data_IF_449366232406
#
_entry.id   IF_449366232406
#
_cell.length_a   1.000
_cell.length_b   1.000
_cell.length_c   1.000
_cell.angle_alpha   90.00
_cell.angle_beta   90.00
_cell.angle_gamma   90.00
#
_symmetry.space_group_name_H-M   'P 1'
#
loop_
_entity.id
_entity.type
_entity.pdbx_description
1 polymer ?
#
# COMPACT_ATOMS: atom_id res chain seq x y z
N UNK A 1 -4.70 -11.03 -15.73
CA UNK A 1 -4.93 -10.84 -13.99
C UNK A 1 -4.10 -9.65 -13.42
N UNK A 2 -4.00 -8.52 -12.91
CA UNK A 2 -2.56 -7.97 -12.24
C UNK A 2 -3.24 -8.14 -11.26
N UNK A 3 -1.38 -9.02 -10.03
CA UNK A 3 -1.48 -9.00 -8.78
C UNK A 3 -0.33 -8.13 -8.51
N UNK A 4 -0.95 -7.57 -7.28
CA UNK A 4 -0.19 -6.31 -6.69
C UNK A 4 0.68 -6.72 -4.77
N UNK A 5 1.43 -6.87 -5.08
CA UNK A 5 2.17 -7.46 -3.95
C UNK A 5 2.81 -5.99 -3.19
N UNK A 6 3.22 -5.91 -2.11
CA UNK A 6 3.48 -4.66 -1.45
C UNK A 6 4.17 -5.13 0.39
N UNK A 7 4.78 -4.34 -0.11
CA UNK A 7 5.46 -3.72 1.66
C UNK A 7 5.59 -2.56 2.29
N UNK A 8 4.42 -2.40 3.40
CA UNK A 8 3.89 -1.35 3.83
C UNK A 8 4.44 -0.65 4.51
N UNK A 9 5.02 0.57 4.27
CA UNK A 9 5.82 1.80 5.23
C UNK A 9 6.10 3.06 4.35
N UNK A 10 6.41 4.05 4.95
CA UNK A 10 6.50 5.27 4.23
C UNK A 10 7.73 5.04 3.36
N UNK A 11 8.12 4.03 3.14
CA UNK A 11 9.09 3.95 1.75
C UNK A 11 8.29 2.44 1.69
N UNK A 12 7.35 2.53 0.62
CA UNK A 12 6.50 1.44 0.13
C UNK A 12 7.22 0.19 -1.15
N UNK A 13 7.46 -0.74 -0.84
CA UNK A 13 8.17 -1.35 -2.21
C UNK A 13 6.76 -2.25 -2.73
N UNK A 14 6.66 -2.43 -3.95
CA UNK A 14 5.67 -2.92 -4.80
C UNK A 14 6.07 -3.40 -5.84
N UNK A 15 5.42 -4.48 -6.38
CA UNK A 15 5.60 -5.27 -7.51
C UNK A 15 4.54 -5.52 -8.10
N UNK A 16 4.11 -5.68 -9.42
CA UNK A 16 2.82 -5.77 -9.78
C UNK A 16 3.10 -7.13 -11.26
N UNK A 17 2.64 -7.85 -10.90
CA UNK A 17 2.38 -9.17 -12.11
C UNK A 17 1.42 -8.83 -13.52
N UNK A 18 1.79 -8.60 -14.47
CA UNK A 18 0.71 -8.80 -15.41
C UNK A 18 0.78 -9.11 -16.45
N UNK A 19 0.23 -10.19 -16.90
CA UNK A 19 0.26 -11.65 -17.66
C UNK A 19 1.73 -12.02 -18.16
N UNK A 20 2.06 -12.43 -16.82
CA UNK A 20 3.78 -12.52 -16.87
C UNK A 20 4.53 -11.97 -17.32
N UNK A 21 5.00 -10.56 -17.10
CA UNK A 21 6.06 -9.56 -16.89
C UNK A 21 5.65 -9.10 -15.59
N UNK A 22 6.48 -8.77 -15.16
CA UNK A 22 6.87 -8.39 -13.90
C UNK A 22 7.23 -6.83 -14.02
N UNK A 23 6.81 -5.43 -13.44
CA UNK A 23 7.14 -4.01 -13.11
C UNK A 23 7.73 -4.37 -11.50
N UNK A 24 8.25 -3.62 -11.11
CA UNK A 24 8.95 -3.15 -9.86
C UNK A 24 9.34 -1.79 -9.20
N UNK A 25 8.96 -1.33 -8.16
CA UNK A 25 9.85 -0.47 -7.89
C UNK A 25 9.87 0.00 -5.90
N UNK A 26 9.52 0.92 -5.86
CA UNK A 26 9.86 1.69 -4.25
C UNK A 26 8.56 3.35 -4.63
N UNK A 27 8.13 3.07 -3.72
CA UNK A 27 7.42 4.65 -3.93
C UNK A 27 7.67 5.17 -2.46
N UNK A 28 7.71 6.41 -2.24
CA UNK A 28 8.01 7.28 -1.08
C UNK A 28 6.76 8.46 -0.69
N UNK A 29 6.30 7.99 0.87
CA UNK A 29 5.03 8.40 1.24
C UNK A 29 5.66 9.69 2.59
N UNK A 30 6.86 9.52 2.29
CA UNK A 30 7.58 10.57 3.54
C UNK A 30 7.23 12.32 3.34
N UNK A 31 6.39 12.55 4.58
CA UNK A 31 5.79 14.10 4.59
C UNK A 31 6.52 15.04 5.29
N UNK A 32 6.55 15.92 5.08
CA UNK A 32 7.14 17.73 5.69
C UNK A 32 6.46 17.62 6.89
N UNK A 33 6.89 18.04 8.31
CA UNK A 33 6.82 19.01 9.33
C UNK A 33 5.39 19.66 9.40
N UNK A 34 5.06 20.61 7.86
CA UNK A 34 4.68 21.41 7.73
C UNK A 34 2.70 20.55 7.20
N UNK A 35 3.29 19.31 6.52
CA UNK A 35 2.02 18.78 5.93
C UNK A 35 0.97 18.31 6.67
N UNK A 36 -0.20 18.10 6.61
CA UNK A 36 -0.91 17.54 7.41
C UNK A 36 -1.13 16.18 7.93
N UNK A 37 -1.30 15.92 9.03
CA UNK A 37 -0.75 14.08 9.33
C UNK A 37 -1.64 12.98 8.74
N UNK A 38 -2.76 13.60 7.67
CA UNK A 38 -3.26 12.62 7.16
C UNK A 38 -2.50 12.64 5.62
N UNK A 39 -1.15 13.32 5.02
CA UNK A 39 -1.30 13.87 3.86
C UNK A 39 -0.26 12.55 2.78
N UNK A 40 0.27 11.62 4.43
CA UNK A 40 0.74 10.41 3.62
C UNK A 40 0.10 9.08 3.27
N UNK A 41 -1.44 9.20 4.19
CA UNK A 41 -2.55 8.32 3.32
C UNK A 41 -3.16 8.65 2.60
N UNK A 42 -3.47 9.93 2.18
CA UNK A 42 -3.88 10.48 0.74
C UNK A 42 -3.22 10.37 -0.13
N UNK A 43 -1.71 10.30 -0.33
CA UNK A 43 -0.66 10.08 -1.66
C UNK A 43 -0.40 9.01 -1.61
N UNK A 44 -0.88 8.20 -0.57
CA UNK A 44 -0.17 6.58 -0.99
C UNK A 44 -2.05 5.83 -1.79
N UNK A 45 -3.28 6.80 -1.18
CA UNK A 45 -4.17 6.27 -1.55
C UNK A 45 -4.41 7.10 -3.19
N UNK A 46 -3.66 7.65 -3.46
CA UNK A 46 -3.56 8.67 -4.54
C UNK A 46 -2.63 7.73 -6.00
N UNK A 47 -1.59 7.23 -5.48
CA UNK A 47 -0.49 6.29 -5.30
C UNK A 47 -1.50 4.83 -6.37
N UNK A 48 -2.40 4.29 -5.24
CA UNK A 48 -3.47 3.31 -5.60
C UNK A 48 -4.58 3.45 -7.06
N UNK A 49 -4.82 4.33 -6.98
CA UNK A 49 -6.03 5.48 -7.71
C UNK A 49 -5.10 5.14 -8.94
N UNK A 50 -3.44 5.90 -9.11
CA UNK A 50 -2.98 5.87 -10.53
C UNK A 50 -2.70 3.96 -10.81
N UNK A 51 -3.02 3.18 -10.43
CA UNK A 51 -2.49 1.59 -10.57
C UNK A 51 -3.55 1.38 -11.71
N UNK A 52 -3.31 0.66 -12.44
CA UNK A 52 -4.60 0.36 -13.20
C UNK A 52 -4.77 -1.67 -13.17
N UNK A 53 -6.00 -1.87 -13.29
CA UNK A 53 -6.54 -3.00 -13.49
C UNK A 53 -5.97 -3.97 -12.55
N UNK A 54 -5.83 -3.71 -11.07
CA UNK A 54 -5.40 -4.70 -9.91
C UNK A 54 -6.78 -5.92 -9.68
N UNK A 55 -6.06 -6.76 -9.80
CA UNK A 55 -7.26 -7.89 -9.20
C UNK A 55 -6.93 -8.78 -8.26
N UNK A 56 -6.11 -8.55 -7.75
CA UNK A 56 -5.57 -9.01 -6.32
C UNK A 56 -4.12 -8.14 -5.95
N UNK A 57 -4.13 -8.31 -4.29
CA UNK A 57 -3.11 -7.59 -3.51
C UNK A 57 -3.00 -8.69 -2.43
N UNK A 58 -1.68 -8.94 -2.66
CA UNK A 58 -0.79 -9.59 -1.46
C UNK A 58 0.40 -8.15 -0.77
N UNK A 59 0.00 -8.67 0.36
CA UNK A 59 1.01 -7.66 1.79
C UNK A 59 1.95 -8.71 2.50
N UNK A 60 2.95 -7.91 2.82
CA UNK A 60 2.97 -8.75 4.37
C UNK A 60 2.82 -8.21 5.50
N UNK A 61 2.38 -9.34 6.47
CA UNK A 61 1.43 -8.72 7.70
C UNK A 61 2.50 -8.41 8.62
N UNK A 62 2.70 -7.24 8.94
CA UNK A 62 3.73 -7.06 10.11
C UNK A 62 2.88 -7.37 11.58
N UNK A 63 3.23 -8.07 12.67
CA UNK A 63 2.59 -8.03 13.70
C UNK A 63 3.38 -7.86 14.77
N UNK A 64 4.67 -7.31 14.40
CA UNK A 64 5.44 -6.76 15.64
C UNK A 64 6.47 -5.59 15.03
N UNK A 65 6.01 -4.14 15.95
CA UNK A 65 6.72 -3.03 15.61
C UNK A 65 7.26 -2.66 16.83
N UNK A 66 8.42 -2.07 16.62
CA UNK A 66 9.84 -1.64 17.43
C UNK A 66 9.19 -0.65 18.05
N UNK A 67 8.45 0.44 17.47
CA UNK A 67 8.22 1.90 18.00
C UNK A 67 6.73 2.29 17.68
N UNK A 68 5.89 2.84 18.32
CA UNK A 68 4.46 3.40 17.98
C UNK A 68 4.15 3.90 17.02
N UNK A 69 4.95 5.05 15.98
CA UNK A 69 4.71 5.65 14.99
C UNK A 69 4.84 4.59 13.85
N UNK A 70 5.82 3.71 14.31
CA UNK A 70 5.87 2.45 13.20
C UNK A 70 5.02 1.94 12.64
N UNK A 71 3.97 1.31 14.04
CA UNK A 71 2.44 0.94 14.24
C UNK A 71 1.49 1.45 13.76
N UNK A 72 1.52 2.73 14.17
CA UNK A 72 0.45 3.84 13.81
C UNK A 72 0.56 4.26 11.63
N UNK A 73 1.67 4.21 11.53
CA UNK A 73 2.12 4.05 9.81
C UNK A 73 1.51 3.02 9.10
N UNK A 74 2.01 1.87 9.94
CA UNK A 74 1.86 0.16 9.09
C UNK A 74 0.03 0.89 9.13
N UNK A 75 -0.86 0.35 9.97
CA UNK A 75 -2.06 0.68 10.19
C UNK A 75 -2.82 1.49 9.74
N UNK A 76 -2.43 2.60 9.24
CA UNK A 76 -3.08 3.89 8.89
C UNK A 76 -2.68 3.32 7.17
N UNK A 77 -1.76 3.03 7.05
CA UNK A 77 -1.64 2.20 5.44
C UNK A 77 -2.39 0.90 5.07
N UNK A 78 -2.43 0.18 6.15
CA UNK A 78 -3.13 -1.30 6.06
C UNK A 78 -4.69 -0.24 6.18
N UNK A 79 -5.34 0.41 6.70
CA UNK A 79 -6.77 0.97 6.52
C UNK A 79 -6.89 1.24 4.93
N UNK A 80 -6.08 1.79 4.52
CA UNK A 80 -6.38 2.79 3.46
C UNK A 80 -6.00 1.82 2.04
N UNK A 81 -5.34 1.07 2.43
CA UNK A 81 -5.30 -0.36 1.24
C UNK A 81 -6.45 -1.42 1.57
N UNK A 82 -7.34 -1.66 2.48
CA UNK A 82 -8.03 -2.42 2.84
C UNK A 82 -9.46 -1.70 2.36
N UNK A 83 -9.61 -0.22 2.34
CA UNK A 83 -10.51 0.43 1.79
C UNK A 83 -10.70 0.50 0.83
N UNK A 84 -9.81 0.53 0.31
CA UNK A 84 -9.02 0.76 -1.41
C UNK A 84 -9.75 -0.65 -1.77
N UNK A 85 -9.19 -1.74 -1.91
CA UNK A 85 -9.80 -2.53 -2.33
C UNK A 85 -11.27 -3.53 -2.37
N UNK A 86 -12.07 -2.85 -1.14
CA UNK A 86 -13.37 -2.60 -0.94
C UNK A 86 -13.98 -1.99 -2.09
N UNK A 87 -13.83 -0.73 -2.65
CA UNK A 87 -14.11 -0.03 -3.45
C UNK A 87 -13.85 -0.32 -4.73
N UNK A 88 -12.65 -1.40 -4.52
CA UNK A 88 -12.66 -1.05 -6.30
C UNK A 88 -12.55 -2.97 -6.86
N UNK A 89 -13.26 -3.47 -5.92
CA UNK A 89 -13.24 -5.15 -6.08
C UNK A 89 -12.12 -5.74 -6.19
N UNK A 90 -10.90 -5.73 -5.76
CA UNK A 90 -9.82 -6.27 -5.79
C UNK A 90 -9.76 -7.04 -4.56
N UNK A 91 -9.56 -8.39 -4.63
CA UNK A 91 -9.13 -9.32 -3.76
C UNK A 91 -8.03 -9.25 -2.64
N UNK A 92 -8.16 -9.17 -1.28
CA UNK A 92 -7.44 -8.92 -0.19
C UNK A 92 -6.91 -10.73 0.05
N UNK A 93 -6.17 -11.35 -0.34
CA UNK A 93 -6.36 -12.89 0.52
C UNK A 93 -5.32 -12.54 1.88
N UNK A 94 -6.18 -12.99 2.27
CA UNK A 94 -5.20 -12.78 3.83
C UNK A 94 -3.69 -13.75 3.61
N UNK A 95 -2.84 -13.62 3.87
CA UNK A 95 -1.47 -13.43 4.17
C UNK A 95 -1.57 -14.55 5.42
#
# INVERSE_FOLDING_TARGET
MSTLTLDLGKQTGWAILTDGVIESGSESFHTSRFSGGGMCFLNFRNWLNSLKEISVVYFEEVRRHLGTDAAHCYGGFLAVLSAWCEETSCAVPRC
#
